data_IF_862594110372
#
_entry.id   IF_862594110372
#
_cell.length_a   1.000
_cell.length_b   1.000
_cell.length_c   1.000
_cell.angle_alpha   90.00
_cell.angle_beta   90.00
_cell.angle_gamma   90.00
#
_symmetry.space_group_name_H-M   'P 1'
#
loop_
_entity.id
_entity.type
_entity.pdbx_description
1 polymer ?
#
# COMPACT_ATOMS: atom_id res chain seq x y z
N UNK A 1 8.98 4.75 -32.86
CA UNK A 1 9.20 6.21 -33.76
C UNK A 1 10.52 6.42 -33.19
N UNK A 2 11.95 6.43 -33.91
CA UNK A 2 13.20 7.34 -33.40
C UNK A 2 13.05 9.02 -32.79
N UNK A 3 13.23 8.85 -31.47
CA UNK A 3 13.55 9.97 -31.10
C UNK A 3 14.53 10.65 -31.79
N UNK A 4 14.89 12.09 -31.92
CA UNK A 4 15.89 13.26 -32.09
C UNK A 4 17.05 13.26 -31.17
N UNK A 5 16.69 12.85 -30.23
CA UNK A 5 17.82 12.91 -28.93
C UNK A 5 17.67 11.26 -28.65
N UNK A 6 19.02 10.96 -28.15
CA UNK A 6 19.52 9.84 -27.40
C UNK A 6 20.68 9.36 -26.95
N UNK A 7 20.99 8.66 -26.46
CA UNK A 7 22.02 7.71 -25.37
C UNK A 7 22.55 7.01 -26.07
N UNK A 8 24.16 7.51 -26.34
CA UNK A 8 25.16 6.22 -26.99
C UNK A 8 25.62 5.50 -26.18
N UNK A 9 25.26 4.30 -25.66
CA UNK A 9 25.60 3.03 -24.99
C UNK A 9 26.40 1.63 -25.17
N UNK A 10 27.38 1.56 -24.52
CA UNK A 10 27.87 0.12 -24.35
C UNK A 10 27.36 -0.94 -23.88
N UNK A 11 27.55 -2.05 -24.71
CA UNK A 11 27.17 -3.32 -23.73
C UNK A 11 28.30 -3.84 -22.88
N UNK A 12 27.77 -3.78 -21.86
CA UNK A 12 28.76 -4.65 -20.75
C UNK A 12 28.82 -5.97 -20.61
N UNK A 13 27.35 -6.32 -20.68
CA UNK A 13 27.35 -7.78 -20.55
C UNK A 13 25.61 -8.00 -21.14
N UNK A 14 25.97 -9.49 -21.53
CA UNK A 14 24.71 -9.78 -22.42
C UNK A 14 24.59 -11.35 -22.41
N UNK A 15 23.69 -11.66 -21.78
CA UNK A 15 23.29 -13.10 -21.05
C UNK A 15 21.81 -13.42 -21.82
N UNK A 16 22.17 -14.60 -21.96
CA UNK A 16 20.74 -14.81 -22.16
C UNK A 16 19.75 -15.15 -20.92
N UNK A 17 18.58 -15.00 -21.12
CA UNK A 17 17.55 -15.18 -19.64
C UNK A 17 17.38 -16.45 -19.72
N UNK A 18 17.01 -17.12 -18.61
CA UNK A 18 16.75 -18.37 -18.80
C UNK A 18 15.11 -18.43 -18.61
N UNK A 19 14.20 -18.72 -19.57
CA UNK A 19 12.83 -19.07 -19.72
C UNK A 19 12.68 -20.25 -19.12
N UNK A 20 12.15 -20.27 -17.90
CA UNK A 20 11.85 -21.58 -17.54
C UNK A 20 10.44 -21.73 -18.03
N UNK A 21 10.09 -22.97 -18.92
CA UNK A 21 9.20 -23.28 -19.45
C UNK A 21 8.44 -24.40 -18.40
N UNK A 22 7.06 -24.43 -18.50
CA UNK A 22 6.45 -25.45 -17.72
C UNK A 22 6.49 -26.62 -18.75
N UNK A 23 7.05 -27.76 -18.26
CA UNK A 23 7.70 -28.90 -18.63
C UNK A 23 9.40 -28.96 -19.48
N UNK A 24 10.32 -28.03 -18.43
CA UNK A 24 11.29 -28.34 -18.53
C UNK A 24 12.05 -28.53 -20.23
N UNK A 25 11.69 -27.59 -21.42
CA UNK A 25 12.17 -27.21 -22.87
C UNK A 25 12.04 -25.60 -22.47
N UNK A 26 13.53 -25.68 -22.98
CA UNK A 26 14.43 -24.08 -22.90
C UNK A 26 13.87 -23.64 -24.20
N UNK A 27 12.50 -22.70 -24.06
CA UNK A 27 12.45 -21.89 -24.93
C UNK A 27 13.08 -21.13 -25.13
N UNK A 28 13.43 -20.12 -26.13
CA UNK A 28 14.27 -19.20 -27.07
C UNK A 28 14.02 -18.02 -25.68
N UNK A 29 14.71 -17.98 -24.91
CA UNK A 29 14.73 -16.93 -24.03
C UNK A 29 15.33 -15.60 -23.91
N UNK A 30 14.76 -14.67 -23.79
CA UNK A 30 14.85 -13.05 -24.28
C UNK A 30 16.39 -12.61 -23.55
N UNK A 31 16.93 -12.07 -24.36
CA UNK A 31 18.34 -11.42 -23.67
C UNK A 31 18.34 -10.39 -22.99
N UNK A 32 19.08 -10.42 -21.48
CA UNK A 32 19.62 -9.56 -20.78
C UNK A 32 20.27 -8.96 -21.16
N UNK A 33 20.63 -8.01 -21.10
CA UNK A 33 21.72 -6.84 -21.43
C UNK A 33 21.89 -5.77 -20.61
N UNK A 34 23.26 -5.69 -19.88
CA UNK A 34 23.69 -4.68 -19.14
C UNK A 34 23.96 -3.40 -20.20
N UNK A 35 23.44 -2.39 -20.06
CA UNK A 35 23.67 -1.08 -21.05
C UNK A 35 24.72 -0.26 -19.89
N UNK A 36 25.55 0.77 -20.40
CA UNK A 36 26.53 1.37 -19.97
C UNK A 36 26.02 3.26 -20.52
N UNK A 37 25.27 3.99 -20.48
CA UNK A 37 25.35 5.42 -21.03
C UNK A 37 26.51 5.95 -21.12
N UNK A 38 27.05 7.05 -22.04
CA UNK A 38 28.47 7.27 -22.26
C UNK A 38 27.92 9.09 -22.52
N UNK A 39 27.43 9.53 -24.01
CA UNK A 39 26.84 10.66 -24.19
C UNK A 39 25.80 10.70 -24.77
N UNK A 40 25.36 11.55 -24.76
CA UNK A 40 24.02 12.40 -25.54
C UNK A 40 24.87 12.44 -27.13
N UNK A 41 23.60 11.59 -28.30
CA UNK A 41 23.44 11.47 -29.46
C UNK A 41 22.24 12.67 -29.73
N UNK A 42 22.38 13.15 -31.22
CA UNK A 42 21.62 13.67 -32.08
C UNK A 42 21.34 12.68 -33.13
N UNK A 43 20.14 12.15 -33.38
CA UNK A 43 19.91 11.66 -34.61
C UNK A 43 19.96 12.54 -35.82
N UNK A 44 21.25 12.44 -37.03
CA UNK A 44 20.75 13.10 -37.93
C UNK A 44 20.27 12.60 -39.29
N UNK A 45 20.61 11.70 -39.52
CA UNK A 45 19.85 10.89 -40.38
C UNK A 45 19.83 9.19 -40.39
N UNK A 46 18.69 8.55 -40.47
CA UNK A 46 18.43 7.18 -41.05
C UNK A 46 19.18 6.82 -42.12
N UNK A 47 20.19 5.85 -41.49
CA UNK A 47 20.86 5.29 -43.24
C UNK A 47 19.91 3.93 -43.71
N UNK A 48 19.64 2.91 -42.76
CA UNK A 48 18.70 1.69 -42.90
C UNK A 48 17.79 1.10 -42.04
N UNK A 49 16.88 0.72 -41.79
CA UNK A 49 15.35 0.00 -41.04
C UNK A 49 15.33 -0.77 -40.84
N UNK A 50 16.34 -1.97 -41.54
CA UNK A 50 16.57 -3.58 -41.39
C UNK A 50 17.04 -3.84 -39.72
N UNK A 51 17.58 -5.17 -40.03
CA UNK A 51 18.22 -5.33 -38.54
C UNK A 51 19.75 -5.56 -38.88
N UNK A 52 20.29 -4.99 -38.15
CA UNK A 52 20.33 -3.38 -36.73
C UNK A 52 20.07 -2.60 -37.81
N UNK A 53 18.55 -1.73 -37.44
CA UNK A 53 19.19 -0.39 -37.89
C UNK A 53 19.92 0.25 -37.26
N UNK A 54 20.19 1.13 -38.45
CA UNK A 54 21.47 2.14 -39.11
C UNK A 54 21.38 3.98 -38.97
N UNK A 55 21.80 4.55 -38.22
CA UNK A 55 21.81 5.45 -38.38
C UNK A 55 23.03 6.09 -37.89
N UNK A 56 23.04 7.76 -38.18
CA UNK A 56 23.87 8.72 -38.24
C UNK A 56 23.61 9.39 -37.28
N UNK A 57 24.79 9.73 -36.44
CA UNK A 57 24.57 10.23 -35.54
C UNK A 57 25.63 11.38 -35.14
N UNK A 58 25.34 12.63 -34.59
CA UNK A 58 25.97 13.79 -34.01
C UNK A 58 26.25 13.62 -32.53
N UNK A 59 27.37 13.63 -31.77
CA UNK A 59 27.91 13.64 -30.16
C UNK A 59 27.27 15.10 -30.04
N UNK A 60 25.87 15.70 -29.02
CA UNK A 60 25.51 16.51 -28.22
C UNK A 60 26.54 16.93 -27.48
N UNK A 61 27.18 18.20 -27.48
CA UNK A 61 28.16 19.01 -26.62
C UNK A 61 27.16 19.61 -25.62
N UNK A 62 27.13 19.11 -24.28
CA UNK A 62 26.12 20.24 -22.93
C UNK A 62 27.17 21.60 -22.80
N UNK A 63 26.55 22.46 -22.79
CA UNK A 63 26.85 23.73 -22.62
C UNK A 63 27.37 23.42 -21.15
N UNK A 64 28.30 23.56 -20.71
CA UNK A 64 29.22 23.89 -19.61
C UNK A 64 28.51 25.10 -19.09
N UNK A 65 28.14 25.99 -19.59
CA UNK A 65 27.88 27.68 -19.08
C UNK A 65 26.53 28.00 -19.42
N UNK A 66 25.62 28.49 -17.90
CA UNK A 66 24.87 29.17 -17.87
C UNK A 66 24.55 30.15 -17.53
N UNK A 67 24.27 31.48 -18.69
CA UNK A 67 24.16 32.60 -18.67
C UNK A 67 23.86 33.26 -16.29
N UNK A 68 23.46 32.58 -15.81
CA UNK A 68 22.77 32.57 -14.91
C UNK A 68 23.52 31.55 -13.85
N UNK A 69 24.34 32.01 -13.06
CA UNK A 69 25.21 30.79 -12.29
C UNK A 69 24.53 30.77 -10.42
N UNK A 70 23.83 31.77 -10.29
CA UNK A 70 23.05 31.46 -8.87
C UNK A 70 22.40 31.20 -8.61
N UNK A 71 21.01 31.38 -9.95
CA UNK A 71 19.84 30.89 -10.13
C UNK A 71 20.16 28.88 -10.26
N UNK A 72 21.09 28.91 -11.39
CA UNK A 72 21.59 27.36 -10.98
C UNK A 72 22.33 26.85 -10.05
N UNK A 73 22.83 27.26 -8.81
CA UNK A 73 23.14 26.79 -7.83
C UNK A 73 21.97 26.46 -7.15
N UNK A 74 20.98 27.52 -6.92
CA UNK A 74 19.77 27.50 -6.14
C UNK A 74 18.62 26.31 -6.16
N UNK A 75 18.95 26.16 -8.40
CA UNK A 75 18.38 24.63 -8.33
C UNK A 75 19.02 23.49 -8.03
N UNK A 76 20.46 23.56 -7.83
CA UNK A 76 20.87 22.75 -7.52
C UNK A 76 20.72 21.95 -6.35
N UNK A 77 20.82 22.89 -4.98
CA UNK A 77 20.33 23.18 -3.81
C UNK A 77 18.56 22.60 -3.92
N UNK A 78 18.22 22.96 -4.73
CA UNK A 78 16.61 22.77 -4.09
C UNK A 78 16.35 21.33 -4.79
N UNK A 79 16.74 21.06 -5.11
CA UNK A 79 16.75 19.51 -5.96
C UNK A 79 17.34 18.20 -5.61
N UNK A 80 18.34 18.72 -4.33
CA UNK A 80 19.54 18.06 -3.37
C UNK A 80 18.44 18.38 -2.20
N UNK A 81 17.66 18.67 -1.91
CA UNK A 81 16.77 19.24 -0.42
C UNK A 81 15.47 18.22 -0.87
N UNK A 82 14.85 18.30 -1.83
CA UNK A 82 13.68 17.36 -2.41
C UNK A 82 14.35 15.96 -2.41
N UNK A 83 15.35 15.51 -2.52
CA UNK A 83 15.96 14.55 -2.97
C UNK A 83 16.02 13.58 -1.30
N UNK A 84 16.79 14.67 -0.80
CA UNK A 84 16.76 14.06 0.90
C UNK A 84 15.32 14.21 1.65
N UNK A 85 14.31 15.13 1.16
CA UNK A 85 12.82 14.65 1.72
C UNK A 85 12.23 13.59 0.84
N UNK A 86 12.50 13.46 -0.27
CA UNK A 86 11.86 11.78 -0.76
C UNK A 86 12.65 10.53 0.03
N UNK A 87 13.86 10.79 0.69
CA UNK A 87 14.59 9.58 1.46
C UNK A 87 13.92 9.32 2.33
N UNK A 88 13.60 10.91 3.57
CA UNK A 88 13.14 10.66 4.92
C UNK A 88 11.89 9.76 5.22
N UNK A 89 10.77 10.45 3.57
CA UNK A 89 9.45 9.80 3.84
C UNK A 89 9.24 8.45 3.69
N UNK A 90 9.55 8.04 2.21
CA UNK A 90 9.69 6.89 1.89
C UNK A 90 10.61 5.69 2.29
N UNK A 91 9.75 5.04 2.44
CA UNK A 91 10.60 3.65 3.11
C UNK A 91 11.81 2.71 2.16
N UNK A 92 10.66 2.69 1.00
CA UNK A 92 11.47 1.91 -0.06
C UNK A 92 12.69 2.58 -0.29
N UNK A 93 12.98 4.04 -0.39
CA UNK A 93 14.38 4.83 -0.95
C UNK A 93 15.25 4.40 0.37
N UNK A 94 14.74 3.97 1.74
CA UNK A 94 15.59 3.82 2.76
C UNK A 94 16.42 2.63 2.55
N UNK A 95 16.35 1.47 1.68
CA UNK A 95 17.27 0.64 1.20
C UNK A 95 18.47 0.83 0.11
N UNK A 96 18.07 1.87 -0.69
CA UNK A 96 18.70 2.11 -1.41
C UNK A 96 19.68 3.46 -0.98
N UNK A 97 18.89 4.24 0.39
CA UNK A 97 19.56 5.34 1.27
C UNK A 97 21.09 5.13 0.66
N UNK A 98 21.91 4.37 0.96
CA UNK A 98 23.45 4.09 0.74
C UNK A 98 23.78 4.57 -0.56
N UNK A 99 23.50 3.84 -1.57
CA UNK A 99 23.50 3.91 -3.22
C UNK A 99 23.32 5.09 -3.45
N UNK A 100 22.31 5.70 -2.92
CA UNK A 100 22.10 7.44 -3.41
C UNK A 100 22.47 8.47 -2.89
N UNK A 101 23.46 7.94 -1.58
CA UNK A 101 24.23 9.07 -0.69
C UNK A 101 25.60 8.67 -1.27
N UNK A 102 26.06 7.62 -1.58
CA UNK A 102 27.05 7.58 -2.20
C UNK A 102 26.88 7.81 -3.97
N UNK A 103 26.09 7.61 -4.66
CA UNK A 103 25.62 9.02 -5.89
C UNK A 103 25.51 10.49 -5.79
N UNK A 104 25.21 10.44 -4.74
CA UNK A 104 24.94 12.07 -4.50
C UNK A 104 26.69 12.56 -3.79
N UNK A 105 27.70 12.14 -3.54
CA UNK A 105 28.65 12.32 -3.00
C UNK A 105 29.28 12.04 -4.81
N UNK A 106 29.39 11.04 -5.20
CA UNK A 106 30.47 11.05 -6.42
C UNK A 106 29.90 11.90 -7.70
N UNK A 107 28.88 12.62 -7.33
CA UNK A 107 27.97 13.89 -8.22
C UNK A 107 28.96 14.93 -7.46
N UNK A 108 30.23 15.46 -7.89
CA UNK A 108 31.06 16.50 -7.84
C UNK A 108 30.16 17.73 -8.02
N UNK A 109 29.69 18.73 -6.89
CA UNK A 109 29.01 19.39 -7.14
C UNK A 109 28.76 20.54 -7.82
N UNK A 110 29.06 20.16 -9.56
CA UNK A 110 30.03 20.99 -10.07
C UNK A 110 29.48 20.32 -11.79
N UNK A 111 28.86 19.33 -11.61
CA UNK A 111 27.79 19.13 -12.77
C UNK A 111 26.58 18.98 -12.87
N UNK A 112 25.86 19.94 -13.06
CA UNK A 112 23.94 20.56 -12.99
C UNK A 112 23.42 18.89 -14.10
N UNK A 113 24.60 18.75 -15.45
CA UNK A 113 23.37 17.59 -15.81
C UNK A 113 23.51 16.38 -15.20
N UNK A 114 24.34 15.61 -14.81
CA UNK A 114 24.58 15.08 -14.12
C UNK A 114 23.75 14.90 -12.80
N UNK A 115 23.22 15.82 -11.87
CA UNK A 115 22.28 15.98 -11.22
C UNK A 115 21.02 15.80 -11.69
N UNK A 116 20.77 16.32 -12.80
CA UNK A 116 19.94 15.96 -13.36
C UNK A 116 19.36 15.01 -14.02
N UNK A 117 20.06 14.80 -14.56
CA UNK A 117 19.68 13.11 -15.11
C UNK A 117 19.68 12.21 -13.48
N UNK A 118 20.43 12.37 -12.76
CA UNK A 118 20.54 11.41 -11.06
C UNK A 118 18.66 11.70 -11.09
N UNK A 119 18.35 13.17 -10.76
CA UNK A 119 16.90 13.34 -10.36
C UNK A 119 16.02 12.98 -11.01
N UNK A 120 15.98 12.64 -12.29
CA UNK A 120 15.54 11.89 -13.35
C UNK A 120 15.38 10.57 -12.68
N UNK A 121 16.64 10.03 -13.09
CA UNK A 121 16.11 8.11 -12.48
C UNK A 121 15.30 8.31 -11.09
N UNK A 122 15.58 8.76 -10.42
CA UNK A 122 14.71 8.34 -8.89
C UNK A 122 13.50 9.12 -8.66
N UNK A 123 12.97 9.49 -9.99
CA UNK A 123 11.48 9.78 -10.32
C UNK A 123 10.65 8.55 -11.16
N UNK A 124 9.69 8.38 -10.81
CA UNK A 124 8.53 7.62 -11.66
C UNK A 124 8.10 8.08 -12.50
N UNK A 125 8.60 9.13 -13.70
CA UNK A 125 7.55 9.67 -14.63
C UNK A 125 8.31 8.82 -15.91
N UNK A 126 6.85 9.09 -16.96
CA UNK A 126 6.92 8.58 -18.35
C UNK A 126 8.23 8.58 -19.25
N UNK A 127 8.27 7.83 -20.17
CA UNK A 127 9.11 8.00 -21.07
C UNK A 127 9.30 9.16 -21.46
N UNK A 128 8.26 10.12 -22.02
CA UNK A 128 7.58 11.16 -22.64
C UNK A 128 8.55 12.22 -21.89
N UNK A 129 8.41 12.37 -20.64
CA UNK A 129 8.11 13.32 -19.55
C UNK A 129 9.76 13.20 -19.73
N UNK A 130 10.58 11.94 -19.15
CA UNK A 130 11.77 11.90 -19.52
C UNK A 130 12.60 12.20 -20.59
N UNK A 131 12.38 12.09 -21.60
CA UNK A 131 12.71 12.43 -22.77
C UNK A 131 12.63 14.08 -23.23
N UNK A 132 11.97 14.14 -22.14
CA UNK A 132 11.74 16.33 -22.32
C UNK A 132 12.94 17.06 -21.31
N UNK A 133 13.32 16.24 -20.66
CA UNK A 133 14.35 16.20 -19.72
C UNK A 133 15.98 15.98 -20.59
N UNK A 134 15.77 15.31 -21.22
CA UNK A 134 17.08 14.89 -22.11
C UNK A 134 17.20 15.75 -22.92
N UNK A 135 15.77 16.50 -23.57
CA UNK A 135 16.23 17.17 -24.76
C UNK A 135 16.81 18.71 -25.07
N UNK A 136 16.24 19.01 -23.62
CA UNK A 136 17.08 20.55 -22.47
C UNK A 136 18.63 20.38 -22.91
N UNK A 137 19.13 21.60 -23.72
CA UNK A 137 20.43 21.91 -23.89
C UNK A 137 21.02 22.61 -22.55
N UNK A 138 20.06 23.88 -22.23
CA UNK A 138 20.60 24.44 -21.04
C UNK A 138 20.54 23.95 -19.93
N UNK A 139 21.66 23.76 -18.97
CA UNK A 139 21.71 23.17 -17.60
C UNK A 139 20.30 23.52 -17.01
N UNK A 140 19.89 24.90 -16.79
CA UNK A 140 19.33 25.59 -15.91
C UNK A 140 17.74 24.92 -16.29
N UNK A 141 17.14 24.66 -17.32
CA UNK A 141 16.17 24.44 -18.06
C UNK A 141 15.85 22.71 -17.59
N UNK A 142 17.32 22.34 -17.97
CA UNK A 142 16.98 20.92 -17.85
C UNK A 142 16.74 20.54 -16.00
N UNK A 143 17.72 20.94 -15.29
CA UNK A 143 17.33 21.09 -14.08
C UNK A 143 15.90 21.26 -13.28
N UNK A 144 15.81 22.52 -13.81
CA UNK A 144 14.03 23.49 -13.81
C UNK A 144 13.10 21.96 -13.97
N UNK A 145 12.89 21.50 -15.01
CA UNK A 145 12.09 20.11 -15.90
C UNK A 145 12.55 19.13 -14.59
N UNK A 146 13.90 18.56 -14.54
CA UNK A 146 13.95 17.64 -13.74
C UNK A 146 13.35 17.84 -12.42
N UNK A 147 13.53 18.88 -11.34
CA UNK A 147 12.99 18.84 -9.68
C UNK A 147 11.53 19.44 -10.04
N UNK A 148 10.82 19.79 -11.38
CA UNK A 148 8.91 19.74 -11.32
C UNK A 148 8.45 18.18 -10.90
N UNK A 149 9.70 16.92 -11.86
CA UNK A 149 9.45 16.26 -11.77
C UNK A 149 9.76 15.54 -10.38
N UNK A 150 10.82 15.64 -10.00
CA UNK A 150 11.16 15.31 -8.30
C UNK A 150 10.29 16.05 -7.56
N UNK A 151 9.98 17.08 -7.54
CA UNK A 151 8.11 17.68 -6.60
C UNK A 151 6.94 16.78 -6.61
N UNK A 152 6.69 16.53 -8.04
CA UNK A 152 5.47 15.46 -8.28
C UNK A 152 5.80 13.99 -7.70
N UNK A 153 6.74 13.63 -7.76
CA UNK A 153 7.29 12.42 -6.98
C UNK A 153 6.99 12.52 -5.59
N UNK A 154 7.29 13.47 -4.65
CA UNK A 154 7.71 14.12 -3.45
C UNK A 154 6.33 14.05 -3.11
N UNK A 155 5.37 14.49 -3.74
CA UNK A 155 3.74 14.71 -3.67
C UNK A 155 3.00 12.99 -3.66
N UNK A 156 3.67 12.43 -4.68
CA UNK A 156 3.22 11.23 -4.44
C UNK A 156 3.44 10.39 -3.44
N UNK A 157 4.52 10.58 -2.95
CA UNK A 157 5.63 9.72 -1.86
C UNK A 157 4.86 10.35 -0.46
N UNK A 158 4.81 11.53 -0.11
CA UNK A 158 3.66 12.02 0.83
C UNK A 158 2.29 11.23 0.93
N UNK A 159 1.70 11.23 -0.03
CA UNK A 159 0.21 10.79 0.19
C UNK A 159 0.85 9.31 0.23
N UNK A 160 1.32 8.41 -0.63
CA UNK A 160 1.56 7.09 0.05
C UNK A 160 1.33 7.10 1.36
N UNK A 161 2.85 7.61 2.15
CA UNK A 161 3.14 7.87 3.67
C UNK A 161 1.81 7.66 4.36
N UNK A 162 1.28 8.86 3.82
CA UNK A 162 -0.20 9.19 4.71
C UNK A 162 -1.14 8.43 4.57
N UNK A 163 -1.05 7.62 3.17
CA UNK A 163 -2.31 6.42 3.35
C UNK A 163 -1.47 5.01 4.14
N UNK A 164 -0.79 4.93 4.23
CA UNK A 164 0.09 3.87 4.78
C UNK A 164 0.06 4.08 6.48
N UNK A 165 0.37 5.42 6.85
CA UNK A 165 0.06 5.57 8.33
C UNK A 165 -1.49 5.98 8.80
N UNK A 166 -2.21 6.41 7.87
CA UNK A 166 -4.15 5.35 8.29
C UNK A 166 -4.64 4.40 8.27
N UNK A 167 -3.97 3.49 7.85
CA UNK A 167 -3.94 2.57 7.79
C UNK A 167 -3.47 1.24 8.79
N UNK A 168 -2.00 1.66 8.80
CA UNK A 168 -1.36 1.34 10.34
C UNK A 168 -2.24 1.96 11.44
N UNK A 169 -2.73 3.12 11.78
CA UNK A 169 -3.26 3.79 13.10
C UNK A 169 -4.93 2.87 13.38
N UNK A 170 -5.68 2.73 12.06
CA UNK A 170 -7.00 1.99 12.12
C UNK A 170 -6.58 0.96 12.56
N UNK A 171 -5.33 -0.08 11.69
CA UNK A 171 -5.15 -1.52 12.65
C UNK A 171 -4.35 -1.72 13.62
N UNK A 172 -3.68 -0.37 14.00
CA UNK A 172 -3.63 -0.09 15.23
C UNK A 172 -4.80 -0.09 16.59
N UNK A 173 -5.83 0.68 16.11
CA UNK A 173 -6.70 0.58 17.53
C UNK A 173 -7.57 -0.27 17.13
N UNK A 174 -7.72 -0.85 16.04
CA UNK A 174 -8.42 -2.59 16.22
C UNK A 174 -7.70 -3.65 16.99
N UNK A 175 -6.10 -3.42 16.71
CA UNK A 175 -5.66 -4.95 17.62
C UNK A 175 -5.62 -4.33 18.74
N UNK A 176 -5.47 -3.41 19.49
CA UNK A 176 -5.44 -2.30 20.79
C UNK A 176 -7.12 -3.12 20.95
N UNK A 177 -8.37 -2.82 20.53
CA UNK A 177 -9.60 -2.97 20.81
C UNK A 177 -9.90 -4.48 21.16
N UNK A 178 -9.20 -5.57 20.74
CA UNK A 178 -9.08 -7.03 20.46
C UNK A 178 -8.44 -7.55 21.47
N UNK A 179 -7.25 -6.91 22.07
CA UNK A 179 -6.09 -7.17 22.95
C UNK A 179 -7.01 -7.11 24.30
N UNK A 180 -7.54 -5.40 24.32
CA UNK A 180 -8.59 -5.31 25.62
C UNK A 180 -9.85 -6.07 25.38
N UNK A 181 -10.53 -6.56 24.72
CA UNK A 181 -11.46 -7.66 24.65
C UNK A 181 -10.82 -9.03 25.42
N UNK A 182 -10.09 -9.15 24.99
CA UNK A 182 -9.40 -10.90 25.11
C UNK A 182 -9.07 -10.68 26.64
N UNK A 183 -8.41 -9.39 27.06
CA UNK A 183 -8.18 -9.31 28.39
C UNK A 183 -9.01 -8.97 29.05
N UNK A 184 -10.33 -8.49 29.30
CA UNK A 184 -11.92 -8.53 29.56
C UNK A 184 -12.47 -9.95 29.64
N UNK A 185 -11.81 -10.49 28.41
CA UNK A 185 -12.62 -12.08 28.71
C UNK A 185 -12.09 -13.33 29.74
N UNK A 186 -10.29 -12.70 29.65
CA UNK A 186 -9.65 -13.48 30.72
C UNK A 186 -9.75 -13.37 32.24
N UNK A 187 -10.29 -11.42 32.14
CA UNK A 187 -10.38 -11.21 33.50
C UNK A 187 -11.89 -11.90 34.50
N UNK A 188 -12.78 -11.67 33.26
CA UNK A 188 -14.16 -12.28 33.70
C UNK A 188 -13.66 -13.43 34.37
N UNK A 189 -13.16 -14.18 33.58
CA UNK A 189 -12.51 -15.89 33.48
C UNK A 189 -12.24 -15.89 34.97
N UNK A 190 -11.20 -15.43 35.35
CA UNK A 190 -9.75 -15.28 36.45
C UNK A 190 -11.22 -15.09 37.72
N UNK A 191 -12.30 -13.86 37.32
CA UNK A 191 -12.89 -13.46 38.71
C UNK A 191 -13.66 -13.96 39.21
N UNK A 192 -13.80 -15.44 38.41
CA UNK A 192 -15.10 -16.70 38.61
C UNK A 192 -16.36 -16.36 38.23
N UNK A 193 -16.68 -15.11 37.32
CA UNK A 193 -17.72 -14.96 36.21
C UNK A 193 -18.24 -15.72 35.31
N UNK A 194 -17.72 -16.48 34.97
CA UNK A 194 -18.02 -18.04 34.78
C UNK A 194 -19.99 -18.30 35.44
N UNK A 195 -20.06 -17.15 36.13
CA UNK A 195 -21.72 -17.07 36.59
C UNK A 195 -22.75 -16.20 36.35
N UNK A 196 -22.24 -15.23 34.62
CA UNK A 196 -23.45 -14.68 33.99
C UNK A 196 -24.01 -15.37 34.27
N UNK A 197 -23.99 -16.79 34.16
CA UNK A 197 -24.67 -18.54 33.42
C UNK A 197 -25.94 -18.96 34.61
N UNK A 198 -26.42 -17.78 35.32
CA UNK A 198 -27.89 -18.24 35.93
C UNK A 198 -29.00 -17.83 35.33
N UNK A 199 -29.17 -17.00 34.23
CA UNK A 199 -29.76 -16.73 32.78
C UNK A 199 -29.50 -17.80 31.91
N UNK A 200 -28.60 -17.84 31.49
CA UNK A 200 -28.68 -18.96 30.43
C UNK A 200 -29.04 -20.27 31.00
N UNK A 201 -28.76 -20.98 32.48
CA UNK A 201 -29.20 -22.20 32.68
C UNK A 201 -30.66 -21.93 33.15
N UNK A 202 -31.30 -20.88 33.33
CA UNK A 202 -32.51 -20.91 33.11
C UNK A 202 -33.31 -20.83 32.33
N UNK A 203 -32.83 -20.61 31.18
CA UNK A 203 -33.27 -20.50 29.51
C UNK A 203 -33.44 -22.01 28.69
N UNK A 204 -32.00 -22.63 29.34
CA UNK A 204 -32.19 -24.05 29.01
C UNK A 204 -32.96 -25.06 29.63
N UNK A 205 -33.26 -25.01 30.97
CA UNK A 205 -34.44 -25.50 31.78
C UNK A 205 -35.96 -25.25 31.16
N UNK A 206 -36.39 -24.03 30.54
CA UNK A 206 -37.50 -23.33 30.00
C UNK A 206 -37.93 -23.74 28.60
N UNK A 207 -36.16 -24.33 27.77
CA UNK A 207 -36.49 -24.52 26.48
C UNK A 207 -36.99 -26.42 26.48
N UNK A 208 -36.19 -27.28 27.64
CA UNK A 208 -36.12 -28.97 27.95
C UNK A 208 -37.84 -28.76 28.21
N UNK A 209 -38.60 -28.31 29.16
CA UNK A 209 -39.65 -28.08 29.07
C UNK A 209 -40.59 -27.58 28.02
N UNK A 210 -40.14 -27.46 26.98
CA UNK A 210 -40.92 -27.07 26.09
C UNK A 210 -40.92 -28.26 24.91
N UNK A 211 -39.59 -28.98 24.46
CA UNK A 211 -39.46 -30.05 24.05
C UNK A 211 -40.21 -31.49 24.43
N UNK A 212 -41.27 -31.52 23.20
CA UNK A 212 -41.90 -32.61 23.44
C UNK A 212 -43.66 -32.11 23.82
N UNK A 213 -43.69 -30.74 23.84
CA UNK A 213 -44.82 -30.13 23.79
C UNK A 213 -45.27 -29.74 22.48
N UNK A 214 -46.96 -29.69 22.50
CA UNK A 214 -47.56 -29.15 21.38
C UNK A 214 -48.02 -27.92 21.59
N UNK A 215 -47.29 -27.05 21.54
CA UNK A 215 -47.18 -25.73 21.46
C UNK A 215 -48.81 -24.62 20.38
N UNK A 216 -49.24 -23.87 20.32
CA UNK A 216 -49.68 -23.31 19.59
C UNK A 216 -49.09 -21.83 18.84
N UNK A 217 -49.11 -21.81 17.77
CA UNK A 217 -47.94 -20.49 17.13
C UNK A 217 -48.00 -19.05 17.90
N UNK A 218 -49.51 -18.79 18.15
CA UNK A 218 -49.39 -17.59 18.93
C UNK A 218 -48.43 -17.61 20.70
N UNK A 219 -48.61 -18.94 20.82
CA UNK A 219 -48.15 -18.93 21.99
C UNK A 219 -46.66 -18.83 21.92
N UNK A 220 -46.13 -19.74 20.77
CA UNK A 220 -44.33 -19.64 20.67
C UNK A 220 -43.86 -18.69 20.65
N UNK A 221 -44.50 -18.04 19.39
CA UNK A 221 -44.42 -16.07 19.17
C UNK A 221 -43.96 -15.44 20.51
N UNK A 222 -45.09 -15.31 21.40
CA UNK A 222 -44.87 -14.60 22.39
C UNK A 222 -43.52 -15.22 23.28
N UNK A 223 -43.62 -16.30 23.84
CA UNK A 223 -42.20 -17.35 24.30
C UNK A 223 -40.78 -16.63 24.11
N UNK A 224 -40.89 -16.78 22.67
CA UNK A 224 -39.36 -16.79 22.15
C UNK A 224 -39.31 -14.55 22.01
N UNK A 225 -40.22 -14.08 22.00
CA UNK A 225 -40.02 -12.85 22.12
C UNK A 225 -39.79 -12.04 23.90
N UNK A 226 -40.06 -13.05 24.48
CA UNK A 226 -39.91 -13.15 25.96
C UNK A 226 -38.65 -13.73 26.20
N UNK A 227 -37.99 -14.92 25.79
CA UNK A 227 -36.85 -14.97 26.45
C UNK A 227 -35.53 -14.30 25.25
N UNK A 228 -36.05 -13.35 24.85
CA UNK A 228 -35.32 -12.71 23.81
C UNK A 228 -35.14 -11.13 24.79
N UNK A 229 -35.99 -10.38 25.48
CA UNK A 229 -36.00 -9.83 26.86
C UNK A 229 -35.53 -10.54 28.17
N UNK A 230 -35.83 -11.57 27.97
CA UNK A 230 -35.06 -11.91 29.00
C UNK A 230 -33.20 -12.50 29.34
N UNK A 231 -33.22 -12.39 27.78
CA UNK A 231 -31.64 -12.27 27.60
C UNK A 231 -30.96 -11.14 27.81
N UNK A 232 -31.50 -10.17 27.57
CA UNK A 232 -30.92 -9.08 27.90
C UNK A 232 -31.20 -8.14 28.77
N UNK A 233 -32.06 -8.80 29.91
CA UNK A 233 -32.35 -7.76 31.15
C UNK A 233 -31.08 -8.23 32.20
N UNK A 234 -31.08 -6.94 32.92
CA UNK A 234 -29.81 -6.97 34.46
C UNK A 234 -30.97 -7.84 35.15
N UNK A 235 -29.93 -8.79 35.58
CA UNK A 235 -30.39 -9.70 36.85
C UNK A 235 -31.34 -8.80 38.44
N UNK A 236 -30.63 -7.93 38.46
CA UNK A 236 -30.97 -6.57 39.27
C UNK A 236 -32.52 -6.11 38.90
N UNK A 237 -33.34 -5.90 38.10
CA UNK A 237 -34.42 -5.30 37.49
C UNK A 237 -35.54 -6.40 38.23
N UNK A 238 -36.26 -4.99 38.58
CA UNK A 238 -37.71 -6.27 38.94
C UNK A 238 -38.74 -6.42 37.67
N UNK A 239 -38.45 -5.55 36.66
CA UNK A 239 -38.75 -6.64 35.08
C UNK A 239 -37.93 -8.12 35.16
N UNK A 240 -36.62 -8.40 35.52
CA UNK A 240 -36.60 -9.49 35.17
C UNK A 240 -36.55 -10.53 35.95
N UNK A 241 -37.19 -10.43 37.42
CA UNK A 241 -38.08 -11.79 38.07
C UNK A 241 -39.47 -11.30 37.64
N UNK A 242 -39.80 -10.45 36.81
CA UNK A 242 -41.50 -10.62 36.37
C UNK A 242 -41.28 -11.40 35.37
N UNK A 243 -40.83 -11.28 34.53
CA UNK A 243 -40.24 -11.93 32.92
C UNK A 243 -39.73 -13.04 33.22
N UNK A 244 -39.07 -13.57 34.20
CA UNK A 244 -38.61 -14.84 34.18
C UNK A 244 -40.25 -15.61 35.15
N UNK A 245 -41.22 -15.32 35.68
CA UNK A 245 -42.20 -15.62 36.02
C UNK A 245 -43.08 -16.09 35.36
N UNK A 246 -43.09 -15.49 34.75
CA UNK A 246 -44.26 -15.28 33.04
C UNK A 246 -43.68 -16.45 32.55
N UNK A 247 -41.94 -16.35 32.06
CA UNK A 247 -41.26 -17.79 31.46
C UNK A 247 -42.00 -19.09 32.00
N UNK A 248 -41.70 -18.97 33.57
CA UNK A 248 -42.11 -20.19 34.27
C UNK A 248 -43.15 -20.61 34.09
N UNK A 249 -44.40 -19.98 33.83
CA UNK A 249 -46.06 -20.48 33.83
C UNK A 249 -46.23 -20.35 32.71
N UNK A 250 -45.44 -19.98 31.25
CA UNK A 250 -45.63 -20.72 30.16
C UNK A 250 -45.51 -21.78 29.98
N UNK A 251 -43.97 -22.38 30.18
CA UNK A 251 -43.57 -23.60 30.35
C UNK A 251 -44.05 -24.71 30.97
N UNK A 252 -44.71 -24.49 32.26
CA UNK A 252 -45.49 -25.41 33.02
C UNK A 252 -46.32 -26.14 32.79
N UNK A 253 -47.77 -24.85 32.01
CA UNK A 253 -48.68 -25.40 31.46
C UNK A 253 -48.46 -26.53 30.24
N UNK A 254 -49.12 -27.17 30.20
CA UNK A 254 -49.32 -28.51 29.72
C UNK A 254 -49.61 -28.48 28.09
N UNK A 255 -49.34 -28.07 27.68
CA UNK A 255 -49.58 -27.53 26.26
C UNK A 255 -49.76 -29.09 25.29
N UNK A 256 -50.97 -28.96 24.67
CA UNK A 256 -51.77 -30.06 24.08
C UNK A 256 -52.00 -31.12 24.61
N UNK A 257 -52.33 -31.32 25.52
CA UNK A 257 -53.27 -32.15 26.78
C UNK A 257 -54.55 -31.32 27.10
N UNK A 258 -55.22 -32.12 27.07
CA UNK A 258 -56.88 -32.01 27.07
C UNK A 258 -57.52 -33.12 28.15
N UNK A 259 -58.21 -32.49 29.09
CA UNK A 259 -58.63 -33.60 29.67
C UNK A 259 -59.78 -33.95 28.99
N UNK A 260 -60.21 -35.21 29.33
CA UNK A 260 -61.67 -35.83 28.86
C UNK A 260 -62.66 -35.12 28.97
#
# INVERSE_FOLDING_TARGET
VLHRVGTRARIMQAAPMPSVGKLGQVADGGMQMLLRGFDLIRLEKVLSLGPPTQVQVAKITLSAEDSDKDTLKAYINETMHTIREIMTISPQFREYADMIHQGLERLERDDPHAMAHFAASLTTATGAELMQVLEQESPSEKLRHALVLLKKELEVSQLQHKITSQIEEKVSSHQREFMLREQLKMIKKELGEDKSDGTDKLVEKFRQRLEGQVVPHEAMEAINSEFEKFANLAKESQEYQMTRNYLDWLTVLPWGTYSK
#
